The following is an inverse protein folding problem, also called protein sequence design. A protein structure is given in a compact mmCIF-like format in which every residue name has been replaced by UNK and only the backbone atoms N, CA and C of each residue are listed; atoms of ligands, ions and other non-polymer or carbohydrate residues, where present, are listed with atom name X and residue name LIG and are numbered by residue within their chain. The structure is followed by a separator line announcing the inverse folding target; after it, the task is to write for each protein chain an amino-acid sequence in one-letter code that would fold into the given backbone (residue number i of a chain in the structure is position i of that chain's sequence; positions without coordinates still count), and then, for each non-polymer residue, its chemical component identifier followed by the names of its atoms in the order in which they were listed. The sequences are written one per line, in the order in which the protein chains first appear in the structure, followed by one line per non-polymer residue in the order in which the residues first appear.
data_IF_452997624579
#
_entry.id   IF_452997624579
#
_cell.length_a   1.000
_cell.length_b   1.000
_cell.length_c   1.000
_cell.angle_alpha   90.00
_cell.angle_beta   90.00
_cell.angle_gamma   90.00
#
_symmetry.space_group_name_H-M   'P 1'
#
loop_
_entity.id
_entity.type
_entity.pdbx_description
1 polymer ?
#
# COMPACT_ATOMS: atom_id res chain seq x y z
N UNK A 1 -18.25 18.36 8.24
CA UNK A 1 -16.59 18.05 7.81
C UNK A 1 -16.15 16.79 7.94
N UNK A 2 -16.68 15.38 8.75
CA UNK A 2 -16.50 14.15 8.95
C UNK A 2 -16.43 13.30 7.37
N UNK A 3 -17.38 14.00 6.46
CA UNK A 3 -17.87 13.26 5.18
C UNK A 3 -16.37 14.15 4.41
N UNK A 4 -16.14 15.18 4.49
CA UNK A 4 -15.13 15.77 3.84
C UNK A 4 -13.67 14.92 4.05
N UNK A 5 -13.59 14.68 5.47
CA UNK A 5 -12.18 13.96 5.65
C UNK A 5 -12.38 12.95 5.23
N UNK A 6 -13.34 11.86 5.49
CA UNK A 6 -13.50 10.53 4.43
C UNK A 6 -13.70 10.59 3.51
N UNK A 7 -14.18 11.32 2.57
CA UNK A 7 -13.85 11.24 1.16
C UNK A 7 -12.22 11.48 1.09
N UNK A 8 -11.70 12.66 1.26
CA UNK A 8 -10.51 12.90 1.09
C UNK A 8 -9.28 11.54 1.28
N UNK A 9 -9.70 11.47 2.46
CA UNK A 9 -8.83 9.87 2.76
C UNK A 9 -9.09 8.45 2.04
N UNK A 10 -10.49 8.11 1.86
CA UNK A 10 -10.50 7.21 0.36
C UNK A 10 -9.51 8.06 -0.89
N UNK A 11 -10.39 9.03 -1.29
CA UNK A 11 -9.66 9.92 -2.32
C UNK A 11 -8.01 9.42 -2.41
N UNK A 12 -7.36 9.77 -1.43
CA UNK A 12 -5.59 9.23 -0.90
C UNK A 12 -5.28 7.96 -1.15
N UNK A 13 -6.35 7.29 -1.00
CA UNK A 13 -5.60 5.99 -1.22
C UNK A 13 -5.92 5.70 -2.85
N UNK A 14 -6.25 6.28 -3.53
CA UNK A 14 -6.50 5.49 -4.72
C UNK A 14 -5.97 6.54 -5.63
N UNK A 15 -5.06 7.61 -5.31
CA UNK A 15 -5.04 8.80 -5.93
C UNK A 15 -3.54 9.06 -5.60
N UNK A 16 -2.93 8.73 -4.19
CA UNK A 16 -1.87 8.85 -4.13
C UNK A 16 -1.84 10.28 -2.64
N UNK A 17 -2.62 10.86 -3.29
CA UNK A 17 -2.89 12.44 -2.34
C UNK A 17 -4.60 12.64 -2.11
N UNK A 18 -4.47 13.64 -1.42
CA UNK A 18 -5.81 13.51 -1.12
C UNK A 18 -6.06 15.15 -1.47
N UNK A 19 -7.68 15.21 -2.45
CA UNK A 19 -8.13 16.46 -2.81
C UNK A 19 -7.97 17.76 -2.42
N UNK A 20 -7.78 17.50 -0.93
CA UNK A 20 -7.34 18.41 0.18
C UNK A 20 -5.78 18.03 0.53
N UNK A 21 -4.53 18.85 0.16
CA UNK A 21 -3.75 18.05 0.50
C UNK A 21 -3.02 18.24 2.37
N UNK A 22 -3.32 19.02 2.73
CA UNK A 22 -3.09 19.31 4.41
C UNK A 22 -4.17 18.32 4.81
N UNK A 23 -3.84 16.96 4.90
CA UNK A 23 -5.13 16.04 5.35
C UNK A 23 -5.01 16.25 7.03
N UNK A 24 -4.76 16.92 7.72
CA UNK A 24 -4.80 16.91 9.47
C UNK A 24 -5.40 18.83 9.50
N UNK A 25 -5.18 19.29 8.63
CA UNK A 25 -6.07 20.80 8.54
C UNK A 25 -6.95 21.32 7.77
N UNK A 26 -8.18 20.79 8.05
CA UNK A 26 -9.19 21.53 6.81
C UNK A 26 -9.64 22.77 7.31
N UNK A 27 -8.74 23.54 7.92
CA UNK A 27 -9.79 24.70 8.46
C UNK A 27 -8.68 26.17 7.52
N UNK A 28 -8.70 27.33 8.02
CA UNK A 28 -8.24 28.20 7.32
C UNK A 28 -6.52 28.46 7.60
N UNK A 29 -6.41 27.43 8.16
CA UNK A 29 -4.94 27.63 7.90
C UNK A 29 -4.22 26.61 7.05
N UNK A 30 -5.25 25.48 6.83
CA UNK A 30 -4.56 24.47 5.87
C UNK A 30 -4.58 24.93 4.50
N UNK A 31 -4.22 23.93 3.12
CA UNK A 31 -4.26 24.64 1.85
C UNK A 31 -5.49 24.21 1.40
N UNK A 32 -6.16 25.04 0.54
CA UNK A 32 -7.66 25.30 0.33
C UNK A 32 -7.60 23.58 -0.95
N UNK A 33 -8.72 22.74 -1.16
CA UNK A 33 -8.31 21.87 -2.37
C UNK A 33 -8.61 22.37 -3.69
N UNK A 34 -7.58 22.07 -4.57
CA UNK A 34 -7.97 23.00 -5.78
C UNK A 34 -9.20 21.98 -6.70
N UNK A 35 -9.97 21.20 -6.41
CA UNK A 35 -10.79 20.70 -6.87
C UNK A 35 -12.00 20.65 -5.67
N UNK A 36 -12.56 21.65 -5.06
CA UNK A 36 -13.71 22.05 -3.78
C UNK A 36 -14.94 21.23 -4.29
N UNK A 37 -15.38 21.70 -5.28
CA UNK A 37 -17.01 20.93 -5.76
C UNK A 37 -16.99 19.73 -5.56
N UNK A 38 -15.63 18.99 -6.19
CA UNK A 38 -15.47 17.31 -6.13
C UNK A 38 -15.61 16.86 -4.45
N UNK A 39 -14.40 17.54 -3.69
CA UNK A 39 -14.83 16.95 -2.74
C UNK A 39 -16.06 17.23 -1.63
N UNK A 40 -16.73 18.57 -2.37
CA UNK A 40 -18.50 18.59 -1.98
C UNK A 40 -19.19 17.62 -1.85
N UNK A 41 -19.01 17.11 -3.59
CA UNK A 41 -19.94 16.36 -4.13
C UNK A 41 -19.81 15.00 -3.66
N UNK A 42 -18.57 14.75 -3.64
CA UNK A 42 -18.65 13.12 -2.71
C UNK A 42 -18.66 13.00 -1.63
N UNK A 43 -18.43 14.23 -0.79
CA UNK A 43 -18.54 14.38 0.72
C UNK A 43 -20.30 14.24 0.33
N UNK A 44 -20.97 14.93 -0.13
CA UNK A 44 -22.55 15.16 0.27
C UNK A 44 -23.53 13.63 -0.57
N UNK A 45 -22.54 12.86 -1.51
CA UNK A 45 -23.15 12.14 -1.46
C UNK A 45 -22.71 10.59 -0.66
N UNK A 46 -21.36 10.74 -0.35
CA UNK A 46 -21.23 9.79 0.59
C UNK A 46 -21.87 10.04 2.10
N UNK A 47 -22.34 11.15 2.48
CA UNK A 47 -23.00 11.49 4.04
C UNK A 47 -24.80 10.99 4.00
N UNK A 48 -25.43 10.74 2.29
CA UNK A 48 -26.27 10.34 2.47
C UNK A 48 -26.62 8.79 2.90
N UNK A 49 -25.50 8.12 2.94
CA UNK A 49 -25.54 6.91 3.37
C UNK A 49 -24.94 5.92 4.39
N UNK A 50 -23.86 7.24 3.91
CA UNK A 50 -22.28 6.17 4.76
C UNK A 50 -21.91 4.78 4.15
N UNK A 51 -22.36 4.49 2.61
CA UNK A 51 -21.52 3.63 1.98
C UNK A 51 -20.46 3.87 1.41
N UNK A 52 -19.45 3.14 1.71
CA UNK A 52 -18.25 3.29 1.68
C UNK A 52 -17.93 2.95 0.43
N UNK A 53 -18.34 1.35 0.24
CA UNK A 53 -18.26 0.53 -1.52
C UNK A 53 -18.86 1.19 -2.58
N UNK A 54 -19.91 2.01 -1.99
CA UNK A 54 -20.64 2.95 -3.50
C UNK A 54 -19.20 3.96 -3.44
N UNK A 55 -19.05 4.66 -2.61
CA UNK A 55 -17.83 5.79 -2.35
C UNK A 55 -16.32 5.35 -3.66
N UNK A 56 -15.94 3.97 -3.18
CA UNK A 56 -15.14 3.25 -3.83
C UNK A 56 -15.63 3.29 -5.26
N UNK A 57 -16.20 2.83 -5.41
CA UNK A 57 -16.78 2.10 -6.94
C UNK A 57 -16.96 4.08 -7.62
N UNK A 58 -17.63 5.19 -7.36
CA UNK A 58 -17.77 5.82 -7.85
C UNK A 58 -16.27 6.44 -7.92
N UNK A 59 -15.52 6.51 -7.40
CA UNK A 59 -14.03 6.78 -7.32
C UNK A 59 -13.26 5.73 -8.79
N UNK A 60 -13.25 4.49 -8.71
CA UNK A 60 -12.47 3.58 -9.44
C UNK A 60 -13.07 3.39 -10.70
N UNK A 61 -14.21 3.84 -11.00
CA UNK A 61 -14.71 3.85 -12.25
C UNK A 61 -14.75 4.91 -12.97
N UNK A 62 -14.23 6.08 -12.24
CA UNK A 62 -14.26 7.33 -13.01
C UNK A 62 -13.30 7.68 -13.95
N UNK A 63 -13.90 8.66 -14.73
CA UNK A 63 -12.62 8.27 -16.23
C UNK A 63 -10.91 8.96 -15.86
N UNK A 64 -11.15 10.03 -14.29
CA UNK A 64 -9.86 10.38 -13.93
C UNK A 64 -8.87 8.99 -13.43
N UNK A 65 -9.91 8.25 -12.63
CA UNK A 65 -8.81 7.03 -12.24
C UNK A 65 -8.35 6.24 -13.33
N UNK A 66 -9.23 6.20 -14.34
CA UNK A 66 -8.52 4.67 -15.31
C UNK A 66 -7.48 5.73 -16.52
N UNK A 67 -7.52 6.44 -16.11
CA UNK A 67 -6.27 7.57 -17.42
C UNK A 67 -5.00 6.38 -17.00
N UNK A 68 -3.76 7.05 -17.97
CA UNK A 68 -2.92 6.14 -18.29
C UNK A 68 -2.11 6.97 -16.97
N UNK A 69 -1.22 6.82 -16.37
CA UNK A 69 0.40 6.98 -15.88
C UNK A 69 0.83 7.99 -16.62
N UNK A 70 1.20 7.36 -17.79
CA UNK A 70 2.05 7.96 -19.15
C UNK A 70 1.62 9.64 -19.02
N UNK A 71 2.93 10.73 -19.43
CA UNK A 71 2.27 11.93 -19.57
C UNK A 71 3.28 12.52 -20.65
N UNK A 72 2.92 13.29 -20.88
CA UNK A 72 3.75 14.01 -21.59
C UNK A 72 5.07 15.26 -20.97
N UNK A 73 6.24 15.14 -21.54
CA UNK A 73 6.85 16.10 -20.58
C UNK A 73 6.79 17.36 -20.18
N UNK A 74 6.10 18.07 -21.68
CA UNK A 74 5.60 19.17 -20.82
C UNK A 74 4.27 19.29 -19.89
N UNK A 75 3.54 18.10 -20.11
CA UNK A 75 2.02 17.94 -19.09
C UNK A 75 2.82 18.04 -17.40
N UNK A 76 4.27 16.88 -17.48
CA UNK A 76 5.22 17.13 -16.50
C UNK A 76 5.73 17.83 -15.97
N UNK A 77 6.15 18.46 -16.67
CA UNK A 77 6.65 20.36 -16.40
C UNK A 77 5.65 21.59 -15.90
N UNK A 78 4.20 21.27 -16.31
CA UNK A 78 3.22 22.12 -15.81
C UNK A 78 2.64 21.65 -14.65
N UNK A 79 2.52 20.61 -14.30
CA UNK A 79 1.94 20.04 -13.02
C UNK A 79 1.83 18.92 -12.93
N UNK A 80 3.38 19.13 -12.06
CA UNK A 80 4.67 17.81 -11.52
C UNK A 80 3.94 17.71 -10.31
N UNK A 81 2.99 17.74 -10.03
CA UNK A 81 1.77 17.42 -8.58
C UNK A 81 0.83 16.69 -8.73
N UNK A 82 0.35 16.77 -10.28
CA UNK A 82 -0.97 16.11 -10.60
C UNK A 82 -2.02 16.52 -10.07
N UNK A 83 -1.73 17.88 -9.56
CA UNK A 83 -2.45 18.80 -9.09
C UNK A 83 -3.77 19.02 -10.03
N UNK A 84 -3.82 19.14 -11.22
CA UNK A 84 -4.99 19.36 -12.42
C UNK A 84 -5.61 17.48 -12.86
N UNK A 85 -5.42 16.58 -12.01
CA UNK A 85 -5.76 14.86 -12.26
C UNK A 85 -5.67 15.07 -13.62
N UNK A 86 -4.80 15.06 -14.11
CA UNK A 86 -4.55 14.91 -15.84
C UNK A 86 -3.90 13.33 -16.31
N UNK A 87 -3.65 12.88 -15.61
CA UNK A 87 -3.25 11.78 -15.39
C UNK A 87 -3.18 10.82 -13.80
N UNK A 88 -3.17 9.54 -14.30
CA UNK A 88 -3.13 8.91 -12.63
C UNK A 88 -1.35 8.89 -12.21
N UNK A 89 -1.93 9.04 -10.57
CA UNK A 89 -0.94 9.21 -10.16
C UNK A 89 0.22 8.12 -9.95
N UNK A 90 1.04 8.01 -10.15
CA UNK A 90 2.61 7.33 -9.60
C UNK A 90 3.14 7.22 -8.24
N UNK A 91 2.75 6.10 -7.23
CA UNK A 91 2.91 6.39 -5.79
C UNK A 91 3.12 4.75 -5.48
N UNK A 92 4.57 4.85 -4.18
CA UNK A 92 4.61 3.45 -3.84
C UNK A 92 3.27 2.95 -2.24
N UNK A 93 2.99 2.15 -2.78
CA UNK A 93 2.26 1.05 -1.77
C UNK A 93 2.77 1.31 -0.54
N UNK A 94 1.88 1.57 0.61
CA UNK A 94 2.24 1.79 1.87
C UNK A 94 2.73 0.46 2.57
N UNK A 95 3.63 0.24 3.80
CA UNK A 95 4.20 -0.81 3.72
C UNK A 95 3.03 -2.01 4.06
N UNK A 96 2.46 -2.14 4.84
CA UNK A 96 1.20 -2.77 4.91
C UNK A 96 0.33 -3.79 2.91
N UNK A 97 0.67 -2.86 2.53
CA UNK A 97 0.23 -2.89 0.79
C UNK A 97 1.28 -3.49 -0.01
N UNK A 98 2.80 -3.32 0.21
CA UNK A 98 3.43 -4.08 -0.22
C UNK A 98 3.80 -5.39 0.04
N UNK A 99 3.31 -5.66 0.94
CA UNK A 99 3.31 -6.75 1.80
C UNK A 99 2.46 -7.50 1.45
N UNK A 100 1.26 -7.65 1.56
CA UNK A 100 0.10 -7.95 0.96
C UNK A 100 0.12 -8.47 -0.75
N UNK A 101 0.57 -7.16 -1.25
CA UNK A 101 0.59 -7.41 -3.39
C UNK A 101 1.79 -8.68 -2.93
N UNK A 102 2.55 -8.65 -2.23
CA UNK A 102 3.66 -9.67 -3.17
C UNK A 102 3.14 -11.17 -2.25
N UNK A 103 2.39 -11.58 -1.78
CA UNK A 103 1.90 -12.57 -0.81
C UNK A 103 1.10 -12.77 -1.56
N UNK A 104 0.03 -12.13 -2.09
CA UNK A 104 -0.85 -12.31 -3.21
C UNK A 104 -0.51 -12.65 -4.59
N UNK A 105 0.32 -12.01 -4.55
CA UNK A 105 1.13 -12.38 -6.17
C UNK A 105 1.62 -13.44 -6.55
N UNK A 106 2.07 -13.91 -5.53
CA UNK A 106 2.94 -15.61 -5.04
C UNK A 106 1.91 -16.35 -4.56
N UNK A 107 0.85 -16.08 -4.67
CA UNK A 107 -0.23 -16.94 -3.89
C UNK A 107 0.04 -17.73 -2.23
N UNK A 108 0.35 -16.88 -1.56
CA UNK A 108 0.72 -17.26 -0.35
C UNK A 108 -0.03 -16.98 0.34
N UNK A 109 -0.47 -15.17 0.33
CA UNK A 109 -1.51 -14.74 1.05
C UNK A 109 -2.83 -15.41 1.46
N UNK A 110 -2.81 -15.64 2.69
CA UNK A 110 -4.08 -15.93 3.81
C UNK A 110 -5.06 -14.99 3.99
N UNK A 111 -6.46 -14.89 3.02
CA UNK A 111 -7.43 -14.29 3.40
C UNK A 111 -8.20 -14.08 4.71
N UNK A 112 -7.84 -14.56 5.84
CA UNK A 112 -8.71 -15.44 6.40
C UNK A 112 -9.13 -13.40 7.20
N UNK A 113 -10.56 -13.65 8.01
CA UNK A 113 -10.59 -12.07 8.70
C UNK A 113 -10.75 -12.52 9.83
N UNK A 114 -10.51 -11.39 10.70
CA UNK A 114 -10.32 -11.38 12.41
C UNK A 114 -9.41 -12.11 13.03
N UNK A 115 -9.72 -12.28 14.21
CA UNK A 115 -8.82 -13.78 15.18
C UNK A 115 -7.45 -12.57 15.41
N UNK A 116 -6.35 -13.52 16.18
CA UNK A 116 -5.32 -12.64 16.78
C UNK A 116 -4.19 -12.23 15.97
N UNK A 117 -3.48 -11.21 16.02
CA UNK A 117 -2.16 -11.07 15.16
C UNK A 117 -1.26 -12.46 14.86
N UNK A 118 -0.30 -11.69 14.09
CA UNK A 118 0.68 -12.95 13.70
C UNK A 118 1.86 -12.16 13.82
N UNK A 119 2.48 -13.00 14.12
CA UNK A 119 4.29 -13.07 13.62
C UNK A 119 4.62 -13.48 12.76
N UNK A 120 4.78 -12.88 11.85
CA UNK A 120 5.51 -13.31 10.51
C UNK A 120 7.46 -13.45 11.39
N UNK A 121 8.06 -14.09 10.65
CA UNK A 121 9.32 -14.36 10.43
C UNK A 121 10.22 -12.76 10.95
N UNK A 122 11.19 -12.41 11.46
CA UNK A 122 12.06 -11.46 12.59
C UNK A 122 13.22 -12.04 12.80
N UNK A 123 14.25 -11.12 12.42
CA UNK A 123 15.57 -11.89 12.83
C UNK A 123 15.81 -11.55 14.17
N UNK A 124 16.58 -12.75 14.42
CA UNK A 124 16.59 -13.08 16.14
C UNK A 124 17.20 -11.85 16.98
N UNK A 125 16.96 -11.44 17.70
CA UNK A 125 18.14 -10.87 18.81
C UNK A 125 17.18 -9.31 18.34
N UNK A 126 16.25 -9.02 17.81
CA UNK A 126 15.72 -7.88 17.17
C UNK A 126 15.26 -7.57 18.67
N UNK A 127 14.04 -7.65 19.42
CA UNK A 127 14.01 -7.89 20.69
C UNK A 127 14.60 -7.58 21.82
N UNK A 128 15.82 -7.59 21.68
CA UNK A 128 17.30 -8.08 22.90
C UNK A 128 17.02 -6.82 23.77
N UNK A 129 16.66 -5.50 22.86
CA UNK A 129 16.63 -4.13 23.92
C UNK A 129 15.56 -4.06 24.42
N UNK A 130 14.11 -4.63 24.24
CA UNK A 130 13.16 -4.84 25.10
C UNK A 130 13.46 -5.32 26.30
N UNK A 131 13.02 -3.98 27.08
CA UNK A 131 13.82 -4.78 28.79
C UNK A 131 12.18 -4.73 29.35
N UNK A 132 11.15 -3.74 29.34
CA UNK A 132 10.25 -3.87 29.99
C UNK A 132 8.63 -3.87 29.21
N UNK A 133 8.26 -4.92 29.76
CA UNK A 133 8.86 -6.16 30.21
C UNK A 133 9.58 -7.04 29.21
N UNK A 134 10.87 -8.04 29.52
CA UNK A 134 11.47 -8.50 28.52
C UNK A 134 10.35 -9.55 27.93
N UNK A 135 10.53 -9.36 26.39
CA UNK A 135 9.81 -10.58 25.45
C UNK A 135 10.82 -11.35 24.77
N UNK A 136 10.29 -12.37 24.17
CA UNK A 136 10.66 -13.23 23.14
C UNK A 136 9.92 -13.24 21.85
N UNK A 137 10.60 -12.47 20.87
CA UNK A 137 9.70 -12.81 19.58
C UNK A 137 9.67 -14.06 18.84
N UNK A 138 8.59 -15.00 19.39
CA UNK A 138 8.71 -16.25 18.48
C UNK A 138 7.54 -16.10 17.50
N UNK A 139 8.33 -16.56 16.13
CA UNK A 139 7.37 -16.54 14.72
C UNK A 139 6.77 -17.63 14.47
N UNK A 140 5.65 -17.46 14.21
CA UNK A 140 4.49 -18.32 13.47
C UNK A 140 5.33 -18.84 12.33
N UNK A 141 5.03 -20.79 12.61
CA UNK A 141 5.26 -21.74 11.40
C UNK A 141 4.62 -22.09 10.85
N UNK A 142 3.68 -21.95 10.51
CA UNK A 142 2.60 -22.15 9.60
C UNK A 142 2.02 -21.17 8.43
N UNK A 143 0.59 -21.32 8.24
CA UNK A 143 0.39 -20.51 7.38
C UNK A 143 -0.23 -19.48 7.77
N UNK A 144 -0.35 -19.06 9.33
CA UNK A 144 -0.40 -17.71 9.99
C UNK A 144 0.61 -16.14 9.58
N UNK A 145 1.93 -16.93 9.43
CA UNK A 145 2.75 -16.09 8.91
C UNK A 145 2.60 -15.33 7.64
N UNK A 146 1.86 -15.64 6.78
CA UNK A 146 1.39 -14.88 5.57
C UNK A 146 0.24 -14.48 5.44
N UNK A 147 -0.90 -14.23 6.52
CA UNK A 147 -1.62 -13.30 6.74
C UNK A 147 -1.33 -11.76 6.41
N UNK A 148 -2.32 -10.91 6.05
CA UNK A 148 -2.39 -9.33 5.58
C UNK A 148 -1.38 -9.06 6.35
N UNK A 149 -0.66 -7.70 6.22
CA UNK A 149 -0.17 -6.90 6.92
C UNK A 149 -0.91 -6.29 8.21
N UNK A 150 -2.42 -5.95 7.93
CA UNK A 150 -3.40 -5.17 8.66
C UNK A 150 -2.85 -6.02 10.52
N UNK A 151 -2.47 -7.23 10.21
CA UNK A 151 -2.79 -8.77 11.45
C UNK A 151 -1.21 -8.84 11.64
N UNK A 152 -0.12 -8.40 10.94
CA UNK A 152 1.17 -8.42 11.64
C UNK A 152 1.37 -7.85 13.22
N UNK A 153 2.02 -8.22 13.86
CA UNK A 153 1.87 -7.90 15.63
C UNK A 153 2.66 -6.64 15.43
N UNK A 154 2.17 -5.94 16.02
CA UNK A 154 2.51 -4.36 16.31
C UNK A 154 3.05 -3.85 17.94
N UNK A 155 4.46 -4.15 18.12
CA UNK A 155 5.39 -3.58 19.35
C UNK A 155 6.15 -2.09 18.62
N UNK A 156 5.06 -1.10 19.03
CA UNK A 156 5.53 0.28 18.67
C UNK A 156 6.94 0.70 19.16
N UNK A 157 7.56 0.42 19.84
CA UNK A 157 9.40 0.45 19.80
C UNK A 157 10.21 0.13 18.97
N UNK A 158 9.25 -1.64 18.58
CA UNK A 158 10.40 -2.55 18.03
C UNK A 158 9.24 -3.08 16.60
N UNK A 159 8.76 -2.01 15.72
CA UNK A 159 8.01 -2.27 14.38
C UNK A 159 8.88 -2.97 14.06
N UNK A 160 7.97 -4.47 13.42
CA UNK A 160 8.39 -5.78 12.30
C UNK A 160 9.17 -5.13 11.11
N UNK A 161 10.90 -5.39 11.27
CA UNK A 161 11.58 -4.57 10.10
C UNK A 161 11.07 -4.59 8.81
N UNK A 162 10.27 -5.27 8.48
CA UNK A 162 9.51 -5.05 7.37
C UNK A 162 8.50 -4.19 6.76
N UNK A 163 8.29 -4.18 7.59
CA UNK A 163 7.09 -2.57 8.01
C UNK A 163 8.11 -1.76 7.55
N UNK A 164 8.78 -0.78 8.65
CA UNK A 164 10.02 -0.12 9.02
C UNK A 164 10.59 -0.24 8.09
N UNK A 165 11.11 -0.44 6.88
CA UNK A 165 11.60 -0.76 5.57
C UNK A 165 10.72 0.26 4.99
N UNK A 166 9.59 0.25 4.81
CA UNK A 166 8.89 0.88 3.99
C UNK A 166 7.87 1.91 4.73
N UNK A 167 8.30 2.62 5.25
CA UNK A 167 7.67 3.63 6.24
C UNK A 167 6.20 3.55 7.20
N UNK A 168 6.17 2.14 7.51
CA UNK A 168 5.07 2.29 8.57
C UNK A 168 5.34 2.94 9.78
N UNK A 169 4.11 3.76 10.29
CA UNK A 169 4.30 4.26 11.08
C UNK A 169 4.42 4.08 12.94
N UNK A 170 4.87 4.05 13.77
CA UNK A 170 4.87 3.80 15.11
C UNK A 170 3.89 3.76 15.52
N UNK A 171 3.06 4.07 15.30
CA UNK A 171 1.39 4.65 15.87
C UNK A 171 1.85 5.22 17.58
N UNK A 172 2.74 5.73 17.31
CA UNK A 172 3.02 6.61 19.18
C UNK A 172 2.24 7.77 18.85
N UNK A 173 2.26 8.16 18.11
CA UNK A 173 1.42 9.66 17.56
C UNK A 173 0.61 9.40 16.24
N UNK A 174 -0.63 10.16 16.31
CA UNK A 174 -1.38 10.11 15.30
C UNK A 174 -1.07 10.85 14.09
N UNK A 175 -0.70 10.31 13.20
CA UNK A 175 -0.16 10.89 11.74
C UNK A 175 -1.55 10.92 10.39
N UNK A 176 -1.93 11.77 10.15
CA UNK A 176 -3.03 12.23 9.13
C UNK A 176 -2.30 11.66 7.87
N UNK A 177 -0.83 11.42 7.31
CA UNK A 177 -0.36 11.53 6.29
C UNK A 177 1.27 10.58 6.34
N UNK A 178 0.84 9.69 6.02
CA UNK A 178 2.01 8.53 6.36
C UNK A 178 3.41 8.85 5.33
N UNK A 179 4.40 9.01 5.76
CA UNK A 179 5.40 9.06 4.68
C UNK A 179 6.20 8.14 3.71
N UNK A 180 6.43 8.28 2.81
CA UNK A 180 6.88 7.67 1.59
C UNK A 180 8.23 7.75 0.97
N UNK A 181 9.12 7.27 1.73
CA UNK A 181 10.24 7.36 1.05
C UNK A 181 11.14 6.46 0.30
N UNK A 182 11.79 6.21 -0.81
CA UNK A 182 12.52 5.22 -1.40
C UNK A 182 13.61 5.33 -1.19
N UNK A 183 14.08 4.78 -0.14
CA UNK A 183 15.20 4.55 0.41
C UNK A 183 16.57 3.19 -0.38
N UNK A 184 17.64 2.89 -0.38
CA UNK A 184 18.26 1.75 -0.21
C UNK A 184 17.84 0.39 0.59
N UNK A 185 17.49 1.01 1.61
CA UNK A 185 17.13 -0.21 2.50
C UNK A 185 15.88 -0.75 2.21
N UNK A 186 14.92 -0.23 1.55
CA UNK A 186 13.53 -0.90 1.38
C UNK A 186 13.90 -1.49 0.00
N UNK A 187 14.54 -1.80 -0.99
CA UNK A 187 15.05 -2.30 -1.72
C UNK A 187 15.84 -3.44 -1.62
N UNK A 188 17.39 -3.47 -1.01
CA UNK A 188 17.74 -4.22 0.43
C UNK A 188 16.85 -5.43 0.47
N UNK A 189 15.58 -4.88 1.55
CA UNK A 189 14.47 -5.57 2.00
C UNK A 189 13.76 -6.41 0.99
N UNK A 190 13.76 -5.73 -0.08
CA UNK A 190 12.72 -6.87 -1.11
C UNK A 190 13.58 -7.95 -1.59
N UNK A 191 14.96 -7.14 -1.27
CA UNK A 191 16.14 -8.38 -2.32
C UNK A 191 16.31 -9.79 -1.12
N UNK A 192 16.31 -9.55 -0.09
CA UNK A 192 16.86 -10.22 1.19
C UNK A 192 15.71 -10.79 2.24
N UNK A 193 14.54 -9.79 2.72
CA UNK A 193 13.24 -10.42 3.67
C UNK A 193 13.10 -11.99 3.15
N UNK A 194 13.22 -13.11 4.09
CA UNK A 194 12.96 -14.22 3.88
C UNK A 194 11.10 -14.84 3.52
N UNK A 195 10.23 -13.59 3.72
CA UNK A 195 9.04 -13.83 3.08
C UNK A 195 9.02 -13.27 1.77
N UNK A 196 10.21 -12.35 1.14
CA UNK A 196 9.54 -11.86 0.18
C UNK A 196 10.62 -12.81 -1.11
N UNK A 197 11.92 -13.53 -0.70
CA UNK A 197 12.39 -14.21 -1.06
C UNK A 197 11.80 -15.87 -0.99
N UNK A 198 10.64 -16.64 -0.05
CA UNK A 198 10.28 -17.29 -0.50
C UNK A 198 8.70 -17.22 -1.29
N UNK A 199 7.92 -15.57 -1.58
CA UNK A 199 7.18 -15.07 -2.34
C UNK A 199 8.34 -15.53 -3.93
N UNK A 200 8.86 -14.88 -3.93
CA UNK A 200 9.63 -15.24 -4.91
C UNK A 200 9.80 -16.24 -5.40
N UNK A 201 10.03 -16.99 -4.58
CA UNK A 201 10.31 -18.58 -4.56
C UNK A 201 8.75 -19.40 -5.48
N UNK A 202 7.84 -19.01 -4.56
CA UNK A 202 6.80 -19.78 -5.07
C UNK A 202 5.99 -19.22 -6.06
N UNK A 203 6.10 -18.40 -7.03
CA UNK A 203 5.99 -17.41 -7.81
C UNK A 203 6.84 -17.92 -9.37
N UNK A 204 7.95 -18.43 -9.07
CA UNK A 204 8.49 -19.07 -10.07
C UNK A 204 8.30 -20.88 -9.74
N UNK A 205 7.78 -21.23 -8.73
CA UNK A 205 7.59 -22.38 -9.16
C UNK A 205 6.26 -22.36 -9.47
N UNK A 206 5.09 -21.56 -9.40
CA UNK A 206 3.91 -21.83 -9.83
C UNK A 206 4.18 -21.00 -11.73
N UNK A 207 4.63 -20.55 -12.11
CA UNK A 207 4.99 -20.32 -13.50
C UNK A 207 5.58 -21.11 -14.36
N UNK A 208 6.43 -22.12 -13.67
CA UNK A 208 7.06 -22.91 -13.68
C UNK A 208 5.97 -24.65 -14.45
N UNK A 209 4.84 -24.50 -13.07
CA UNK A 209 3.83 -25.16 -13.48
C UNK A 209 2.61 -24.91 -14.81
N UNK A 210 2.57 -23.90 -15.04
CA UNK A 210 1.70 -22.94 -15.37
C UNK A 210 2.39 -23.23 -16.80
N UNK A 211 3.52 -23.10 -17.62
CA UNK A 211 4.07 -22.46 -18.94
C UNK A 211 5.19 -23.63 -18.65
N UNK A 212 5.24 -24.41 -19.99
CA UNK A 212 6.26 -24.88 -20.62
C UNK A 212 7.35 -23.92 -21.41
N UNK A 213 7.64 -22.86 -22.28
CA UNK A 213 8.41 -22.39 -22.85
C UNK A 213 8.82 -21.00 -22.25
N UNK A 214 10.15 -20.68 -21.94
CA UNK A 214 10.69 -19.23 -21.08
C UNK A 214 10.27 -17.80 -21.66
N UNK A 215 9.73 -17.89 -23.12
CA UNK A 215 8.62 -16.72 -23.47
C UNK A 215 7.39 -16.43 -22.52
N UNK A 216 6.89 -17.84 -22.64
CA UNK A 216 5.67 -17.88 -22.11
C UNK A 216 5.39 -17.27 -20.53
N UNK A 217 7.29 -17.88 -19.78
CA UNK A 217 7.27 -17.67 -18.52
C UNK A 217 7.34 -16.39 -17.73
N UNK A 218 8.29 -15.74 -19.37
CA UNK A 218 8.39 -14.61 -18.56
C UNK A 218 7.38 -13.55 -18.80
N UNK A 219 5.99 -13.74 -19.84
CA UNK A 219 5.00 -13.25 -20.04
C UNK A 219 4.01 -13.18 -18.84
N UNK A 220 4.21 -14.73 -18.49
CA UNK A 220 3.20 -14.81 -16.94
C UNK A 220 3.61 -14.61 -15.56
N UNK A 221 4.97 -14.36 -15.53
CA UNK A 221 5.75 -13.34 -14.35
C UNK A 221 5.46 -11.92 -14.42
N UNK A 222 5.46 -11.31 -15.68
CA UNK A 222 5.16 -9.57 -16.19
C UNK A 222 3.19 -9.35 -15.27
N UNK A 223 2.86 -10.71 -15.90
CA UNK A 223 1.12 -10.48 -15.89
C UNK A 223 1.00 -10.56 -14.26
N UNK A 224 1.47 -11.10 -13.34
CA UNK A 224 0.73 -11.81 -12.20
C UNK A 224 1.90 -10.74 -11.81
N UNK A 225 2.91 -10.38 -11.32
CA UNK A 225 3.23 -9.32 -10.80
C UNK A 225 3.28 -7.57 -11.08
N UNK A 226 3.09 -7.06 -12.47
CA UNK A 226 2.62 -5.92 -12.66
C UNK A 226 1.42 -5.98 -13.70
N UNK A 227 0.45 -6.99 -13.83
CA UNK A 227 -0.84 -7.11 -14.47
C UNK A 227 -0.56 -6.28 -15.84
N UNK A 228 0.38 -6.36 -16.53
CA UNK A 228 1.00 -6.22 -17.72
C UNK A 228 2.00 -7.21 -18.60
N UNK A 229 2.17 -6.95 -19.98
CA UNK A 229 3.03 -8.04 -20.51
C UNK A 229 4.41 -7.09 -20.43
N UNK A 230 5.57 -7.62 -21.09
CA UNK A 230 6.89 -6.82 -20.84
C UNK A 230 6.78 -5.82 -22.10
N UNK A 231 7.97 -5.26 -22.31
CA UNK A 231 7.54 -4.78 -23.04
C UNK A 231 8.83 -5.53 -24.00
N UNK A 232 8.70 -4.97 -25.49
CA UNK A 232 9.33 -5.96 -26.56
C UNK A 232 10.75 -5.34 -26.11
#
# INVERSE_FOLDING_TARGET
LTARVMANRLWAVFFGAGLCRSADDFGGQGEPPDHLELLDRLALEFAAGWDVRRLIRTIVTSRVYRQSSDAAEELLARDPDNRLLARQGRWRYPAEGVRDAILLTSGLLVEELGGPSVHPYQPAGYYRHLNFPQREYQSDTDQRQWRRGLYVHWQRMFLHPQLLAFDAPTREECTATRMRSNTPKAALVLLNDPTFVEAARTLAERVLKETGDDAARIDALWRHALSRRPDS
#
